data_IF_886263175164
#
_entry.id   IF_886263175164
#
_cell.length_a   1.000
_cell.length_b   1.000
_cell.length_c   1.000
_cell.angle_alpha   90.00
_cell.angle_beta   90.00
_cell.angle_gamma   90.00
#
_symmetry.space_group_name_H-M   'P 1'
#
loop_
_entity.id
_entity.type
_entity.pdbx_description
1 polymer ?
#
# COMPACT_ATOMS: atom_id res chain seq x y z
N UNK A 1 2.80 -42.99 66.75
CA UNK A 1 1.81 -42.93 65.83
C UNK A 1 0.55 -43.00 66.43
N UNK A 2 0.65 -41.66 66.72
CA UNK A 2 -1.48 -40.91 67.13
C UNK A 2 -1.42 -39.61 66.43
N UNK A 3 -2.46 -39.10 65.74
CA UNK A 3 -2.66 -37.98 65.20
C UNK A 3 -2.95 -36.48 66.52
N UNK A 4 -3.48 -35.43 65.59
CA UNK A 4 -3.02 -34.11 65.29
C UNK A 4 -2.98 -33.33 66.37
N UNK A 5 -2.41 -31.57 66.57
CA UNK A 5 -2.98 -30.13 67.21
C UNK A 5 -2.48 -29.51 66.42
N UNK A 6 -3.29 -28.35 66.17
CA UNK A 6 -3.09 -27.32 66.33
C UNK A 6 -2.60 -26.69 67.34
N UNK A 7 -1.36 -25.38 67.74
CA UNK A 7 -0.84 -24.64 68.18
C UNK A 7 0.31 -24.29 68.44
N UNK A 8 0.61 -22.52 68.53
CA UNK A 8 1.83 -22.02 68.84
C UNK A 8 2.51 -21.52 67.93
N UNK A 9 1.86 -20.42 66.92
CA UNK A 9 3.20 -19.59 66.59
C UNK A 9 2.82 -18.43 66.23
N UNK A 10 1.71 -17.72 66.74
CA UNK A 10 1.48 -16.35 67.05
C UNK A 10 1.44 -15.76 68.28
N UNK A 11 2.76 -15.26 68.63
CA UNK A 11 3.51 -14.22 69.62
C UNK A 11 4.54 -14.18 69.71
N UNK A 12 5.00 -12.96 68.74
CA UNK A 12 5.94 -12.15 69.23
C UNK A 12 6.46 -11.17 68.39
N UNK A 13 6.08 -9.47 68.44
CA UNK A 13 5.84 -8.74 67.89
C UNK A 13 4.75 -7.51 67.90
N UNK A 14 3.80 -7.78 68.66
CA UNK A 14 2.43 -6.45 69.31
C UNK A 14 3.24 -6.39 70.76
N UNK A 15 4.04 -5.42 70.76
CA UNK A 15 4.70 -5.30 72.10
C UNK A 15 6.01 -3.67 71.50
N UNK A 16 4.72 -2.40 72.02
CA UNK A 16 5.13 -1.43 71.96
C UNK A 16 3.75 -0.54 71.39
N UNK A 17 2.70 -0.89 72.23
CA UNK A 17 1.68 0.50 72.94
C UNK A 17 1.37 0.21 74.04
N UNK A 18 1.95 0.86 74.97
CA UNK A 18 0.20 1.36 75.60
C UNK A 18 0.87 0.69 77.93
N UNK A 19 1.26 1.17 78.35
CA UNK A 19 1.13 1.62 79.81
C UNK A 19 2.21 2.64 80.57
N UNK A 20 2.45 3.86 80.19
CA UNK A 20 2.53 4.38 81.64
C UNK A 20 1.65 5.68 81.39
N UNK A 21 0.60 5.11 82.50
CA UNK A 21 -0.52 5.73 83.34
C UNK A 21 0.15 6.49 84.70
N UNK A 22 0.02 7.69 84.76
CA UNK A 22 0.00 8.82 85.58
C UNK A 22 -0.10 9.82 85.37
N UNK A 23 -0.78 10.89 85.74
CA UNK A 23 -0.94 12.76 85.33
C UNK A 23 -2.17 12.68 85.27
N UNK A 24 -2.70 14.10 86.41
CA UNK A 24 -3.71 14.19 86.55
C UNK A 24 -4.77 15.05 85.79
N UNK A 25 -6.06 14.69 85.96
CA UNK A 25 -7.10 14.78 85.23
C UNK A 25 -7.14 16.86 84.81
N UNK A 26 -7.17 16.68 83.84
CA UNK A 26 -7.92 18.37 82.86
C UNK A 26 -9.34 18.43 82.79
N UNK A 27 -9.50 19.78 83.78
CA UNK A 27 -10.87 20.87 83.59
C UNK A 27 -11.31 21.10 82.45
N UNK A 28 -12.39 20.92 81.76
CA UNK A 28 -13.28 20.91 81.00
C UNK A 28 -12.72 22.31 79.94
N UNK A 29 -12.24 22.06 78.48
CA UNK A 29 -12.07 22.77 77.31
C UNK A 29 -13.29 22.65 76.22
N UNK A 30 -13.50 24.02 75.68
CA UNK A 30 -14.76 24.14 75.02
C UNK A 30 -14.71 23.56 73.45
N UNK A 31 -16.01 23.51 73.07
CA UNK A 31 -15.47 22.58 71.59
C UNK A 31 -14.85 22.91 71.00
N UNK A 32 -13.33 22.85 69.88
CA UNK A 32 -13.03 23.44 69.32
C UNK A 32 -13.87 22.66 67.73
N UNK A 33 -13.78 23.76 66.59
CA UNK A 33 -13.99 23.73 65.01
C UNK A 33 -13.15 22.44 64.48
N UNK A 34 -14.13 21.56 63.67
CA UNK A 34 -13.46 20.77 62.60
C UNK A 34 -12.26 21.16 62.03
N UNK A 35 -10.88 20.51 61.15
CA UNK A 35 -10.67 20.81 60.19
C UNK A 35 -11.44 21.50 59.09
N UNK A 36 -10.49 21.98 58.82
CA UNK A 36 -11.24 22.27 57.19
C UNK A 36 -9.99 21.51 56.02
N UNK A 37 -10.95 20.56 55.26
CA UNK A 37 -10.24 19.56 54.40
C UNK A 37 -9.17 20.15 53.85
N UNK A 38 -7.96 19.85 53.72
CA UNK A 38 -7.13 20.56 52.60
C UNK A 38 -7.47 19.48 51.07
N UNK A 39 -8.11 20.32 50.42
CA UNK A 39 -7.97 20.20 49.05
C UNK A 39 -6.95 19.58 48.29
N UNK A 40 -6.82 18.44 47.62
CA UNK A 40 -5.92 18.05 46.76
C UNK A 40 -5.58 18.58 45.53
N UNK A 41 -4.23 19.42 44.94
CA UNK A 41 -4.33 20.03 43.79
C UNK A 41 -4.80 19.33 42.77
N UNK A 42 -5.89 20.13 41.99
CA UNK A 42 -6.18 19.52 40.61
C UNK A 42 -5.57 18.83 39.69
N UNK A 43 -5.90 17.73 39.23
CA UNK A 43 -5.02 17.14 38.19
C UNK A 43 -4.58 17.64 37.13
N UNK A 44 -2.91 18.22 37.08
CA UNK A 44 -2.68 18.66 35.82
C UNK A 44 -3.05 18.20 34.00
N UNK A 45 -3.78 19.37 34.60
CA UNK A 45 -4.53 19.19 32.74
C UNK A 45 -3.30 18.74 31.46
N UNK A 46 -3.56 17.57 31.30
CA UNK A 46 -2.47 17.16 29.69
C UNK A 46 -2.52 18.32 29.02
N UNK A 47 -1.43 19.06 28.52
CA UNK A 47 -0.81 20.38 27.63
C UNK A 47 -2.33 19.44 26.27
N UNK A 48 -2.27 20.46 25.93
CA UNK A 48 -3.40 20.31 24.61
C UNK A 48 -2.44 20.11 23.49
N UNK A 49 -2.70 18.84 22.74
CA UNK A 49 -1.42 18.26 21.03
C UNK A 49 -1.26 19.64 20.87
N UNK A 50 -0.58 19.74 20.38
CA UNK A 50 0.22 21.02 19.33
C UNK A 50 -0.30 20.60 17.80
N UNK A 51 -0.54 21.48 17.21
CA UNK A 51 -0.88 21.58 15.91
C UNK A 51 -0.09 21.13 14.73
N UNK A 52 -0.79 19.98 13.85
CA UNK A 52 0.80 19.27 13.52
C UNK A 52 -0.46 19.24 11.89
N UNK A 53 0.55 19.72 11.02
CA UNK A 53 0.19 19.67 9.20
C UNK A 53 1.07 18.77 8.64
N UNK A 54 0.40 17.52 8.57
CA UNK A 54 1.33 16.74 7.15
C UNK A 54 0.82 17.09 5.99
N UNK A 55 2.03 17.12 5.05
CA UNK A 55 1.92 16.85 3.62
C UNK A 55 2.42 14.86 3.10
N UNK A 56 0.91 14.87 2.37
CA UNK A 56 1.04 13.63 1.64
C UNK A 56 0.78 13.52 0.45
N UNK A 57 2.18 13.19 -0.34
CA UNK A 57 1.76 12.87 -1.93
C UNK A 57 1.13 11.14 -2.69
N UNK A 58 0.34 11.36 -3.29
CA UNK A 58 -0.05 9.79 -3.42
C UNK A 58 -0.21 9.95 -5.01
N UNK A 59 -0.37 8.54 -5.38
CA UNK A 59 -0.50 8.09 -7.13
C UNK A 59 -1.97 7.82 -7.35
N UNK A 60 -2.54 7.53 -6.51
CA UNK A 60 -3.96 6.91 -6.20
C UNK A 60 -5.10 7.54 -7.63
N UNK A 61 -5.96 7.02 -7.91
CA UNK A 61 -6.69 7.33 -9.07
C UNK A 61 -8.06 7.27 -8.91
N UNK A 62 -8.84 8.30 -9.01
CA UNK A 62 -10.83 7.53 -8.96
C UNK A 62 -10.81 6.64 -7.53
N UNK A 63 -11.88 5.95 -7.56
CA UNK A 63 -12.35 5.38 -5.94
C UNK A 63 -10.65 5.35 -4.78
N UNK A 64 -9.69 4.67 -5.12
CA UNK A 64 -8.81 4.38 -4.37
C UNK A 64 -8.64 6.19 -3.47
N UNK A 65 -8.42 7.05 -5.01
CA UNK A 65 -7.89 8.52 -4.03
C UNK A 65 -9.22 9.29 -3.22
N UNK A 66 -10.53 8.79 -3.37
CA UNK A 66 -11.47 9.32 -2.75
C UNK A 66 -11.25 8.89 -1.37
N UNK A 67 -10.79 7.05 -1.22
CA UNK A 67 -10.77 6.69 -0.27
C UNK A 67 -9.13 7.11 0.48
N UNK A 68 -8.47 7.00 -0.03
CA UNK A 68 -7.01 7.81 0.66
C UNK A 68 -7.33 9.26 1.36
N UNK A 69 -8.58 9.97 0.50
CA UNK A 69 -8.85 11.59 1.30
C UNK A 69 -9.72 11.25 2.39
N UNK A 70 -10.68 10.05 2.49
CA UNK A 70 -11.63 9.66 3.52
C UNK A 70 -10.82 9.01 4.90
N UNK A 71 -9.95 8.91 3.91
CA UNK A 71 -8.91 8.15 5.71
C UNK A 71 -8.40 9.24 6.43
N UNK A 72 -7.54 10.24 5.50
CA UNK A 72 -7.41 11.31 6.22
C UNK A 72 -8.34 12.33 6.61
N UNK A 73 -9.22 12.37 6.50
CA UNK A 73 -10.82 13.00 6.89
C UNK A 73 -11.10 12.16 8.54
N UNK A 74 -11.15 11.15 8.20
CA UNK A 74 -11.41 10.31 9.32
C UNK A 74 -10.83 10.13 10.58
N UNK A 75 -9.14 10.29 10.16
CA UNK A 75 -7.72 10.57 10.80
C UNK A 75 -8.08 11.96 11.76
N UNK A 76 -8.45 12.78 10.81
CA UNK A 76 -8.08 14.41 11.49
C UNK A 76 -9.59 14.58 12.07
N UNK A 77 -11.05 13.93 11.81
CA UNK A 77 -11.79 14.19 12.90
C UNK A 77 -11.37 12.98 14.40
N UNK A 78 -10.42 12.35 14.32
CA UNK A 78 -10.17 11.44 15.95
C UNK A 78 -8.65 12.09 16.12
N UNK A 79 -7.99 12.70 15.70
CA UNK A 79 -7.36 13.58 15.95
C UNK A 79 -6.91 15.39 15.53
N UNK A 80 -7.83 15.62 16.30
CA UNK A 80 -8.00 17.50 15.32
C UNK A 80 -7.19 18.25 15.47
N UNK A 81 -5.66 17.95 15.92
CA UNK A 81 -4.26 18.76 16.19
C UNK A 81 -3.66 17.96 14.92
N UNK A 82 -3.91 17.02 14.13
CA UNK A 82 -3.49 16.73 12.94
C UNK A 82 -4.07 16.75 11.61
N UNK A 83 -3.52 17.50 10.44
CA UNK A 83 -4.37 18.02 9.76
C UNK A 83 -3.68 17.66 8.69
N UNK A 84 -4.25 17.40 7.03
CA UNK A 84 -3.41 16.75 6.19
C UNK A 84 -3.37 17.52 5.04
N UNK A 85 -2.97 17.83 4.42
CA UNK A 85 -2.42 18.30 2.52
C UNK A 85 -2.25 16.83 1.58
N UNK A 86 -3.16 16.53 1.05
CA UNK A 86 -3.00 15.44 0.24
C UNK A 86 -2.93 16.06 -1.61
N UNK A 87 -1.62 15.75 -2.04
CA UNK A 87 -1.41 16.49 -3.39
C UNK A 87 -1.21 15.25 -3.99
N UNK A 88 -2.40 14.71 -5.17
CA UNK A 88 -2.25 13.88 -6.02
C UNK A 88 -1.38 13.94 -7.19
N UNK A 89 -0.64 13.08 -7.97
CA UNK A 89 0.16 13.26 -9.20
C UNK A 89 -0.26 11.94 -10.21
N UNK A 90 0.37 11.89 -10.98
CA UNK A 90 0.61 10.41 -11.89
C UNK A 90 1.67 9.64 -11.69
N UNK A 91 1.62 8.57 -11.28
CA UNK A 91 2.84 7.70 -10.71
C UNK A 91 4.33 8.51 -11.07
N UNK A 92 4.42 8.09 -12.53
CA UNK A 92 5.74 9.00 -12.71
C UNK A 92 6.06 10.47 -12.47
N UNK A 93 5.16 11.53 -12.45
CA UNK A 93 5.35 12.78 -11.84
C UNK A 93 5.67 12.84 -10.80
N UNK A 94 5.13 11.73 -9.70
CA UNK A 94 5.13 11.75 -8.51
C UNK A 94 6.66 11.08 -7.90
N UNK A 95 6.92 10.14 -8.77
CA UNK A 95 8.84 10.16 -8.75
C UNK A 95 9.69 10.89 -9.09
N UNK A 96 9.62 11.74 -10.17
CA UNK A 96 9.72 12.67 -10.70
C UNK A 96 9.90 14.05 -10.07
N UNK A 97 9.00 14.40 -9.54
CA UNK A 97 8.93 15.55 -8.15
C UNK A 97 9.25 15.25 -6.98
N UNK A 98 8.68 14.21 -6.70
CA UNK A 98 9.86 14.03 -5.57
C UNK A 98 11.09 14.22 -5.31
N UNK A 99 11.86 13.50 -6.10
CA UNK A 99 13.45 13.19 -5.97
C UNK A 99 13.31 14.87 -6.07
N UNK A 100 13.30 15.55 -7.03
CA UNK A 100 13.92 17.00 -6.63
C UNK A 100 13.31 17.54 -5.75
N UNK A 101 11.62 17.51 -5.41
CA UNK A 101 11.72 18.44 -3.85
C UNK A 101 12.04 17.90 -2.70
N UNK A 102 12.41 16.11 -2.28
CA UNK A 102 13.09 15.95 -1.19
C UNK A 102 14.66 16.29 -1.26
N UNK A 103 15.32 16.16 -2.60
CA UNK A 103 17.09 16.91 -2.67
C UNK A 103 16.84 18.34 -2.17
N UNK A 104 15.54 19.05 -2.54
CA UNK A 104 15.52 20.47 -2.36
C UNK A 104 15.09 21.14 -1.27
N UNK A 105 14.49 19.80 0.24
CA UNK A 105 14.32 19.94 1.27
C UNK A 105 12.91 20.46 1.57
N UNK A 106 12.25 20.22 0.30
CA UNK A 106 10.67 20.99 0.39
C UNK A 106 9.60 19.70 0.01
N UNK A 107 10.20 18.50 0.13
CA UNK A 107 9.15 17.13 -0.03
C UNK A 107 8.51 17.04 0.44
N UNK A 108 6.91 16.16 0.62
CA UNK A 108 6.27 15.71 1.96
C UNK A 108 6.41 15.04 3.21
N UNK A 109 6.14 15.09 3.66
CA UNK A 109 6.11 14.19 4.94
C UNK A 109 5.78 12.73 4.91
N UNK A 110 5.44 12.06 4.19
CA UNK A 110 5.35 11.09 3.51
C UNK A 110 4.76 10.71 2.15
N UNK A 111 4.89 9.30 1.67
CA UNK A 111 4.60 9.45 0.03
C UNK A 111 3.44 7.75 0.36
N UNK A 112 2.33 7.56 -0.69
CA UNK A 112 1.68 7.15 -0.86
C UNK A 112 1.98 6.19 -2.23
N UNK A 113 2.67 5.11 -2.44
CA UNK A 113 3.44 4.95 -3.76
C UNK A 113 3.66 3.76 -4.32
N UNK A 114 4.37 3.31 -5.16
CA UNK A 114 4.96 1.56 -5.74
C UNK A 114 6.36 1.67 -4.96
N UNK A 115 6.08 0.30 -4.91
CA UNK A 115 7.52 -0.68 -4.11
C UNK A 115 8.86 -0.05 -5.17
N UNK A 116 8.97 0.19 -6.66
CA UNK A 116 10.14 0.61 -7.00
C UNK A 116 10.44 1.67 -6.67
N UNK A 117 10.00 2.73 -6.42
CA UNK A 117 10.23 3.89 -6.01
C UNK A 117 11.47 3.63 -5.05
N UNK A 118 11.46 2.95 -4.18
CA UNK A 118 12.16 2.38 -3.03
C UNK A 118 13.38 2.64 -3.19
N UNK A 119 14.38 1.93 -4.72
CA UNK A 119 15.03 1.88 -4.98
C UNK A 119 15.83 3.25 -5.01
N UNK A 120 15.16 3.81 -6.23
CA UNK A 120 15.66 5.25 -6.22
C UNK A 120 15.64 5.90 -5.20
N UNK A 121 15.21 5.93 -4.33
CA UNK A 121 14.81 7.11 -3.26
C UNK A 121 15.90 6.80 -1.93
N UNK A 122 15.81 5.12 -1.64
CA UNK A 122 16.92 4.72 -0.86
C UNK A 122 18.20 5.07 -1.30
N UNK A 123 18.53 4.86 -2.84
CA UNK A 123 19.53 5.49 -3.09
C UNK A 123 20.39 6.75 -2.86
N UNK A 124 19.40 7.56 -3.64
CA UNK A 124 19.36 8.91 -3.48
C UNK A 124 19.26 9.49 -2.15
N UNK A 125 18.72 8.55 -1.00
CA UNK A 125 18.98 9.63 0.66
C UNK A 125 17.80 10.22 0.80
N UNK A 126 16.97 10.35 0.02
CA UNK A 126 15.44 10.78 0.16
C UNK A 126 14.46 10.65 0.90
N UNK A 127 14.18 9.22 1.38
CA UNK A 127 13.85 8.52 2.21
C UNK A 127 14.57 7.90 3.51
N UNK A 128 13.41 7.90 4.30
CA UNK A 128 14.03 6.73 5.78
C UNK A 128 13.79 5.35 5.60
N UNK A 129 14.58 4.44 6.38
CA UNK A 129 13.76 2.83 6.64
C UNK A 129 12.79 3.30 7.04
N UNK A 130 11.81 2.27 6.91
CA UNK A 130 10.55 2.36 7.78
C UNK A 130 10.53 1.00 8.94
N UNK A 131 11.42 0.71 8.93
CA UNK A 131 11.79 -0.53 9.80
C UNK A 131 12.52 0.07 11.19
N UNK A 132 13.52 1.64 10.65
CA UNK A 132 13.87 2.25 11.86
C UNK A 132 12.72 2.82 12.63
N UNK A 133 11.90 3.15 11.98
CA UNK A 133 10.74 4.24 12.22
C UNK A 133 9.81 3.43 13.16
N UNK A 134 9.45 1.87 12.55
CA UNK A 134 8.19 1.51 13.44
C UNK A 134 8.69 -0.01 14.04
N UNK A 135 10.69 -0.54 14.06
CA UNK A 135 10.73 -1.48 14.80
C UNK A 135 10.69 -2.46 13.94
N UNK A 136 11.44 -3.93 13.93
CA UNK A 136 10.91 -4.96 12.92
C UNK A 136 9.98 -5.55 13.39
N UNK A 137 9.42 -5.46 15.09
CA UNK A 137 8.33 -6.32 15.20
C UNK A 137 7.12 -5.82 14.60
N UNK A 138 6.98 -4.68 14.40
CA UNK A 138 5.92 -4.19 13.67
C UNK A 138 5.62 -5.03 12.28
N UNK A 139 6.06 -5.00 11.44
CA UNK A 139 6.17 -6.05 9.87
C UNK A 139 5.56 -7.54 10.67
N UNK A 140 5.73 -7.86 11.25
CA UNK A 140 5.06 -9.04 11.34
C UNK A 140 3.25 -8.99 11.31
N UNK A 141 3.16 -8.45 11.51
CA UNK A 141 1.48 -7.59 10.84
C UNK A 141 1.48 -7.75 9.44
N UNK A 142 2.35 -7.73 8.94
CA UNK A 142 1.92 -8.12 7.34
C UNK A 142 2.49 -9.15 6.56
N UNK A 143 1.82 -9.30 5.59
CA UNK A 143 1.84 -10.68 4.95
C UNK A 143 3.52 -10.43 4.05
N UNK A 144 4.18 -11.74 4.23
CA UNK A 144 5.80 -11.91 4.03
C UNK A 144 5.99 -11.06 2.82
N UNK A 145 5.12 -11.41 1.84
CA UNK A 145 5.12 -11.11 0.25
C UNK A 145 5.02 -9.55 0.09
N UNK A 146 4.49 -8.66 0.92
CA UNK A 146 4.40 -7.15 1.40
C UNK A 146 5.51 -6.73 1.74
N UNK A 147 6.02 -7.26 3.04
CA UNK A 147 7.47 -6.76 3.50
C UNK A 147 8.71 -7.12 2.40
N UNK A 148 8.77 -8.25 1.72
CA UNK A 148 9.96 -8.66 0.79
C UNK A 148 10.09 -7.35 -0.41
N UNK A 149 8.55 -7.21 -0.80
CA UNK A 149 8.95 -6.16 -2.33
C UNK A 149 9.32 -5.01 -1.79
N UNK A 150 9.02 -4.58 -0.25
CA UNK A 150 10.12 -3.37 -0.07
C UNK A 150 11.04 -2.99 0.94
N UNK A 151 12.03 -4.77 0.91
CA UNK A 151 13.18 -4.80 1.12
C UNK A 151 14.17 -4.23 0.04
N UNK A 152 14.84 -3.30 0.65
CA UNK A 152 16.64 -2.50 0.40
C UNK A 152 17.83 -2.57 1.10
N UNK A 153 18.34 -3.26 0.62
CA UNK A 153 20.04 -3.15 1.24
C UNK A 153 19.63 -3.78 2.64
N UNK A 154 18.54 -4.70 2.85
CA UNK A 154 18.69 -5.23 3.85
C UNK A 154 17.59 -5.40 5.17
N UNK A 155 16.84 -3.58 4.70
CA UNK A 155 16.11 -3.28 5.59
C UNK A 155 14.33 -3.24 5.12
N UNK A 156 13.74 -2.92 5.42
CA UNK A 156 12.12 -2.86 4.97
C UNK A 156 11.92 -0.99 5.06
N UNK A 157 11.91 -0.37 3.62
CA UNK A 157 11.67 1.23 3.41
C UNK A 157 10.35 1.38 3.01
N UNK A 158 9.23 0.62 3.52
CA UNK A 158 8.22 1.32 3.05
C UNK A 158 7.09 0.38 4.07
N UNK A 159 5.90 0.80 4.40
CA UNK A 159 4.68 0.43 4.97
C UNK A 159 4.04 -0.43 4.15
N UNK A 160 3.61 -1.99 4.10
CA UNK A 160 2.86 -2.60 3.05
C UNK A 160 1.04 -2.47 3.30
N UNK A 161 0.85 -0.98 2.35
CA UNK A 161 -0.91 -0.88 2.67
C UNK A 161 -1.83 -2.31 1.80
N UNK A 162 -1.15 -2.60 0.66
CA UNK A 162 -2.01 -3.56 -0.50
C UNK A 162 -0.99 -4.87 -0.94
N UNK A 163 -1.46 -5.79 -0.88
CA UNK A 163 -0.57 -6.79 -2.00
C UNK A 163 -1.22 -6.85 -3.11
N UNK A 164 -0.62 -7.14 -4.32
CA UNK A 164 -1.17 -6.85 -5.94
C UNK A 164 -0.28 -6.18 -6.73
N UNK A 165 -0.97 -5.17 -6.90
CA UNK A 165 -0.46 -4.40 -8.28
C UNK A 165 0.21 -5.40 -9.60
N UNK A 166 -0.79 -6.12 -10.03
CA UNK A 166 -0.44 -7.26 -11.20
C UNK A 166 -1.52 -7.10 -11.55
N UNK A 167 -0.89 -7.23 -13.17
CA UNK A 167 -1.51 -6.80 -14.44
C UNK A 167 -2.00 -8.55 -14.96
N UNK A 168 -3.24 -8.70 -15.28
CA UNK A 168 -4.39 -9.57 -15.47
C UNK A 168 -5.19 -9.20 -16.69
N UNK A 169 -5.60 -10.48 -17.22
CA UNK A 169 -6.70 -9.92 -18.71
C UNK A 169 -8.33 -10.13 -18.09
N UNK A 170 -8.68 -8.94 -17.85
CA UNK A 170 -9.85 -8.57 -17.99
C UNK A 170 -10.82 -8.72 -19.07
N UNK A 171 -12.19 -9.51 -19.42
CA UNK A 171 -12.99 -9.90 -20.21
C UNK A 171 -14.08 -9.22 -19.98
N UNK A 172 -15.00 -8.57 -21.19
CA UNK A 172 -16.42 -8.41 -21.48
C UNK A 172 -17.46 -9.94 -21.68
N UNK A 173 -18.09 -10.27 -20.46
CA UNK A 173 -18.97 -11.55 -20.53
C UNK A 173 -20.00 -11.90 -21.67
N UNK A 174 -19.84 -10.00 -21.73
CA UNK A 174 -21.38 -9.91 -23.25
C UNK A 174 -20.87 -10.32 -24.27
N UNK A 175 -19.41 -10.37 -24.90
CA UNK A 175 -18.61 -10.80 -25.82
C UNK A 175 -18.03 -11.89 -25.57
N UNK A 176 -17.36 -12.42 -24.98
CA UNK A 176 -16.24 -13.32 -24.58
C UNK A 176 -16.96 -14.10 -23.35
N UNK A 177 -17.18 -15.75 -23.88
CA UNK A 177 -17.88 -16.48 -22.92
C UNK A 177 -16.46 -17.09 -21.78
N UNK A 178 -15.78 -17.70 -22.52
CA UNK A 178 -14.41 -17.94 -21.87
C UNK A 178 -13.05 -17.25 -22.01
N UNK A 179 -11.97 -17.06 -21.18
CA UNK A 179 -11.40 -16.42 -21.35
C UNK A 179 -10.16 -16.90 -22.77
N UNK A 180 -9.52 -16.56 -23.61
CA UNK A 180 -8.51 -17.51 -24.49
C UNK A 180 -7.15 -18.34 -23.74
N UNK A 181 -6.93 -19.31 -23.53
CA UNK A 181 -5.99 -20.17 -22.82
C UNK A 181 -4.73 -19.93 -23.65
N UNK A 182 -4.64 -19.71 -24.60
CA UNK A 182 -3.06 -19.23 -25.13
C UNK A 182 -3.23 -18.12 -26.09
N UNK A 183 -2.13 -17.51 -26.60
CA UNK A 183 -1.84 -16.59 -27.78
C UNK A 183 -2.72 -16.75 -29.04
N UNK A 184 -2.61 -18.27 -29.11
CA UNK A 184 -3.49 -18.50 -30.33
C UNK A 184 -5.13 -17.70 -30.51
N UNK A 185 -5.52 -18.70 -29.53
CA UNK A 185 -7.11 -18.37 -28.81
C UNK A 185 -7.47 -16.93 -28.79
N UNK A 186 -6.49 -15.89 -27.89
CA UNK A 186 -6.01 -14.73 -28.52
C UNK A 186 -6.43 -14.11 -29.79
N UNK A 187 -5.37 -14.04 -30.55
CA UNK A 187 -5.35 -13.50 -31.31
C UNK A 187 -6.66 -13.98 -32.19
N UNK A 188 -7.01 -15.28 -32.41
CA UNK A 188 -8.21 -15.81 -33.06
C UNK A 188 -9.50 -15.14 -32.51
N UNK A 189 -9.99 -15.05 -31.40
CA UNK A 189 -10.94 -14.44 -30.86
C UNK A 189 -10.82 -12.64 -30.88
N UNK A 190 -9.69 -11.98 -30.94
CA UNK A 190 -9.73 -10.90 -30.91
C UNK A 190 -9.70 -10.52 -32.75
N UNK A 191 -9.48 -10.92 -33.33
CA UNK A 191 -9.83 -10.87 -34.85
C UNK A 191 -11.40 -10.42 -35.19
N UNK A 192 -11.90 -12.03 -34.64
CA UNK A 192 -13.53 -12.32 -34.81
C UNK A 192 -14.11 -10.72 -33.89
N UNK A 193 -13.51 -10.04 -33.03
CA UNK A 193 -14.33 -9.18 -31.88
C UNK A 193 -13.49 -7.99 -32.34
N UNK A 194 -12.90 -7.77 -33.33
CA UNK A 194 -12.59 -6.19 -33.67
C UNK A 194 -13.18 -6.16 -34.71
N UNK A 195 -13.49 -4.91 -34.83
CA UNK A 195 -14.66 -3.91 -35.99
C UNK A 195 -13.43 -3.42 -36.76
N UNK A 196 -13.27 -3.09 -38.36
CA UNK A 196 -12.61 -2.66 -39.10
C UNK A 196 -12.78 -1.20 -39.02
N UNK A 197 -13.98 -0.64 -38.57
CA UNK A 197 -14.05 0.83 -38.86
C UNK A 197 -13.67 1.47 -37.38
N UNK A 198 -13.11 0.60 -36.61
CA UNK A 198 -12.31 0.92 -34.84
C UNK A 198 -13.28 1.05 -34.34
N UNK A 199 -14.62 0.34 -34.35
CA UNK A 199 -15.81 0.45 -33.27
C UNK A 199 -15.60 0.28 -32.16
N UNK A 200 -15.08 -1.04 -32.35
CA UNK A 200 -14.31 -1.70 -31.04
C UNK A 200 -13.25 -3.22 -31.55
N UNK A 201 -12.72 -3.22 -30.60
CA UNK A 201 -11.30 -3.85 -30.48
C UNK A 201 -11.51 -5.06 -29.99
N UNK A 202 -11.00 -6.39 -30.08
CA UNK A 202 -10.67 -8.03 -29.51
C UNK A 202 -10.18 -7.34 -28.53
N UNK A 203 -8.73 -6.60 -28.20
CA UNK A 203 -7.91 -6.45 -26.91
C UNK A 203 -7.57 -4.85 -27.13
N UNK A 204 -7.68 -4.16 -25.65
CA UNK A 204 -6.81 -3.01 -25.49
C UNK A 204 -6.01 -3.31 -24.25
N UNK A 205 -4.90 -2.02 -24.05
CA UNK A 205 -3.97 -2.38 -23.36
C UNK A 205 -3.52 -0.86 -23.27
N UNK A 206 -2.52 -0.42 -22.53
CA UNK A 206 -1.60 0.19 -22.51
C UNK A 206 -0.62 0.16 -22.95
N UNK A 207 -0.55 0.76 -24.31
CA UNK A 207 0.40 0.43 -25.11
C UNK A 207 2.11 1.48 -25.25
N UNK A 208 1.65 1.96 -24.14
CA UNK A 208 2.58 3.35 -24.28
C UNK A 208 3.98 3.19 -22.66
N UNK A 209 3.89 2.24 -22.30
CA UNK A 209 4.38 1.56 -21.16
C UNK A 209 4.95 -0.04 -20.66
N UNK A 210 6.07 0.37 -20.15
CA UNK A 210 6.80 -1.12 -19.80
C UNK A 210 6.25 -1.76 -18.92
N UNK A 211 5.37 -1.30 -18.26
CA UNK A 211 5.05 -2.21 -17.06
C UNK A 211 3.83 -2.91 -17.94
N UNK A 212 3.05 -2.88 -19.20
CA UNK A 212 2.45 -3.71 -19.99
C UNK A 212 3.77 -5.08 -20.50
N UNK A 213 4.61 -4.56 -20.76
CA UNK A 213 5.58 -5.62 -21.60
C UNK A 213 6.15 -6.46 -20.99
N UNK A 214 6.29 -5.85 -19.17
CA UNK A 214 6.78 -7.17 -18.28
C UNK A 214 6.17 -8.80 -18.68
N UNK A 215 5.20 -8.70 -18.27
CA UNK A 215 4.39 -10.24 -18.38
C UNK A 215 5.09 -11.04 -19.87
N UNK A 216 5.06 -9.96 -20.99
CA UNK A 216 5.28 -11.25 -21.83
C UNK A 216 6.53 -11.17 -22.25
N UNK A 217 7.57 -10.91 -21.71
CA UNK A 217 9.02 -10.98 -21.30
C UNK A 217 9.43 -12.33 -20.52
N UNK A 218 8.38 -12.40 -19.62
CA UNK A 218 8.31 -13.55 -18.54
C UNK A 218 7.42 -14.72 -19.71
N UNK A 219 6.20 -14.37 -20.35
CA UNK A 219 6.25 -15.39 -21.33
C UNK A 219 7.32 -15.62 -22.53
N UNK A 220 7.58 -15.24 -22.43
CA UNK A 220 8.71 -15.35 -23.48
C UNK A 220 10.01 -16.17 -22.92
N UNK A 221 10.24 -16.41 -21.45
CA UNK A 221 11.54 -16.64 -21.10
C UNK A 221 12.24 -15.30 -21.14
N UNK A 222 12.41 -14.49 -21.28
CA UNK A 222 12.96 -13.40 -20.71
C UNK A 222 12.61 -12.57 -19.31
N UNK A 223 13.78 -11.64 -19.04
CA UNK A 223 13.12 -10.90 -17.41
C UNK A 223 14.08 -9.79 -17.68
N UNK A 224 13.75 -8.57 -17.53
CA UNK A 224 14.93 -7.35 -17.03
C UNK A 224 15.46 -7.45 -16.94
N UNK A 225 15.63 -8.01 -15.30
CA UNK A 225 16.56 -7.60 -14.69
C UNK A 225 18.10 -9.24 -14.39
N UNK A 226 18.42 -9.77 -14.27
CA UNK A 226 19.49 -10.79 -13.87
C UNK A 226 19.88 -11.00 -12.14
N UNK A 227 19.25 -11.02 -11.27
CA UNK A 227 19.46 -10.64 -9.88
C UNK A 227 20.23 -12.11 -8.84
N UNK A 228 20.92 -12.92 -10.15
CA UNK A 228 21.32 -13.92 -9.75
C UNK A 228 23.23 -13.50 -9.77
N UNK A 229 22.85 -12.27 -10.48
CA UNK A 229 24.58 -11.41 -10.35
C UNK A 229 24.92 -10.78 -9.55
N UNK A 230 25.64 -9.92 -9.29
CA UNK A 230 25.98 -9.17 -8.04
C UNK A 230 27.56 -8.19 -9.28
N UNK A 231 27.32 -7.44 -9.56
CA UNK A 231 25.96 -6.46 -9.28
C UNK A 231 24.77 -6.91 -10.55
N UNK A 232 23.55 -6.50 -10.10
CA UNK A 232 22.36 -7.07 -10.93
C UNK A 232 22.63 -6.58 -12.30
N UNK A 233 22.24 -7.44 -13.00
CA UNK A 233 22.40 -7.25 -14.49
C UNK A 233 21.41 -6.74 -15.13
N UNK A 234 21.14 -5.52 -16.42
CA UNK A 234 20.30 -5.85 -17.26
C UNK A 234 19.91 -6.90 -18.27
N UNK A 235 18.78 -7.49 -19.05
CA UNK A 235 18.84 -7.99 -19.40
C UNK A 235 17.84 -8.48 -20.64
N UNK A 236 18.11 -7.06 -20.96
CA UNK A 236 17.22 -6.28 -22.22
C UNK A 236 17.08 -6.54 -23.51
N UNK A 237 18.45 -7.28 -24.21
CA UNK A 237 19.32 -7.26 -25.40
C UNK A 237 19.04 -9.02 -25.24
N UNK A 238 18.34 -9.77 -25.51
CA UNK A 238 18.03 -11.09 -25.09
C UNK A 238 17.22 -11.78 -26.52
N UNK A 239 17.08 -12.48 -27.20
CA UNK A 239 16.22 -13.25 -28.18
C UNK A 239 14.75 -13.07 -27.94
N UNK A 240 14.55 -13.50 -26.32
CA UNK A 240 13.42 -13.94 -25.70
C UNK A 240 12.55 -12.43 -25.53
N UNK A 241 13.16 -11.75 -24.90
CA UNK A 241 12.91 -9.55 -25.61
C UNK A 241 12.50 -9.79 -26.45
N UNK A 242 13.52 -9.68 -27.39
CA UNK A 242 12.98 -9.53 -29.06
C UNK A 242 12.30 -10.37 -29.58
N UNK A 243 11.12 -11.76 -29.54
CA UNK A 243 10.09 -12.24 -29.73
C UNK A 243 8.92 -11.58 -29.32
N UNK A 244 9.29 -11.07 -27.68
CA UNK A 244 8.06 -10.44 -27.24
C UNK A 244 7.52 -9.25 -27.42
N UNK A 245 8.89 -8.21 -28.19
CA UNK A 245 8.20 -7.03 -28.65
C UNK A 245 7.92 -7.35 -30.42
N UNK A 246 8.03 -8.44 -30.82
CA UNK A 246 8.06 -8.62 -31.97
C UNK A 246 6.15 -9.47 -31.72
N UNK A 247 5.86 -10.28 -30.90
CA UNK A 247 4.54 -10.48 -30.50
C UNK A 247 3.59 -9.42 -30.26
N UNK A 248 4.13 -8.23 -29.45
CA UNK A 248 3.13 -7.13 -29.47
C UNK A 248 2.85 -6.27 -30.55
N UNK A 249 4.12 -6.15 -31.26
CA UNK A 249 4.57 -5.81 -32.59
C UNK A 249 3.07 -5.98 -33.83
N UNK A 250 3.27 -7.31 -33.81
CA UNK A 250 2.31 -8.28 -34.94
C UNK A 250 0.45 -8.10 -34.01
N UNK A 251 0.65 -8.11 -32.81
CA UNK A 251 -1.03 -7.87 -32.28
C UNK A 251 -1.48 -6.52 -32.91
N UNK A 252 -0.66 -5.14 -32.92
CA UNK A 252 -0.65 -4.32 -34.03
C UNK A 252 -1.22 -4.24 -35.18
N UNK A 253 0.40 -4.64 -35.82
CA UNK A 253 0.18 -4.18 -37.04
C UNK A 253 -0.18 -5.56 -38.08
N UNK A 254 0.24 -6.36 -37.64
CA UNK A 254 0.02 -7.76 -38.90
C UNK A 254 -1.77 -8.24 -38.08
N UNK A 255 -1.76 -8.62 -36.91
CA UNK A 255 -3.26 -9.07 -36.66
C UNK A 255 -4.06 -8.11 -36.42
N UNK A 256 -3.74 -6.77 -35.87
CA UNK A 256 -4.64 -5.82 -35.83
C UNK A 256 -5.64 -5.96 -34.69
N UNK A 257 -5.53 -6.46 -33.88
CA UNK A 257 -6.43 -6.67 -32.87
C UNK A 257 -7.00 -5.65 -32.02
N UNK A 258 -5.70 -5.09 -31.87
CA UNK A 258 -5.65 -3.73 -30.68
C UNK A 258 -6.03 -2.42 -31.22
N UNK A 259 -6.06 -1.14 -30.80
CA UNK A 259 -5.88 -0.11 -31.30
C UNK A 259 -4.57 0.66 -32.30
N UNK A 260 -4.31 1.39 -33.15
CA UNK A 260 -3.23 2.06 -33.43
C UNK A 260 -2.31 2.47 -32.84
N UNK A 261 -3.17 3.38 -31.71
CA UNK A 261 -2.56 4.42 -30.48
C UNK A 261 -3.68 3.94 -29.28
N UNK A 262 -2.86 3.85 -27.59
CA UNK A 262 -3.96 3.89 -26.64
C UNK A 262 -3.18 4.20 -25.63
N UNK A 263 -2.94 4.82 -24.99
CA UNK A 263 -2.36 5.04 -23.53
C UNK A 263 -3.70 4.40 -22.70
N UNK A 264 -3.00 4.65 -21.16
CA UNK A 264 -3.63 4.11 -20.23
C UNK A 264 -5.24 4.45 -20.11
N UNK A 265 -5.54 5.83 -20.32
CA UNK A 265 -6.49 6.30 -20.49
C UNK A 265 -7.63 5.64 -21.45
N UNK A 266 -7.22 6.05 -22.48
CA UNK A 266 -8.11 5.92 -23.99
C UNK A 266 -8.22 3.79 -24.04
N UNK A 267 -7.58 2.95 -23.18
CA UNK A 267 -7.61 1.87 -22.82
C UNK A 267 -8.60 1.27 -21.90
N UNK A 268 -8.56 2.17 -20.99
CA UNK A 268 -9.72 2.07 -19.71
C UNK A 268 -10.86 2.37 -20.21
N UNK A 269 -10.76 3.96 -21.27
CA UNK A 269 -12.05 4.57 -21.51
C UNK A 269 -12.95 3.19 -22.31
N UNK A 270 -12.16 2.64 -23.54
CA UNK A 270 -12.63 1.63 -24.45
C UNK A 270 -13.49 0.99 -23.78
N UNK A 271 -12.63 -0.05 -22.45
CA UNK A 271 -12.93 -0.96 -22.09
C UNK A 271 -14.71 -0.53 -20.79
N UNK A 272 -14.49 0.13 -20.28
CA UNK A 272 -15.93 0.74 -19.96
C UNK A 272 -16.92 1.02 -20.50
N UNK A 273 -16.96 1.70 -21.90
CA UNK A 273 -17.84 2.22 -23.04
C UNK A 273 -18.66 0.87 -23.64
N UNK A 274 -17.87 -0.35 -23.55
CA UNK A 274 -17.89 -1.53 -23.76
C UNK A 274 -17.46 -1.81 -25.25
N UNK A 275 -16.69 -1.06 -25.74
CA UNK A 275 -15.79 -0.57 -26.88
C UNK A 275 -14.34 -1.78 -26.92
N UNK A 276 -14.18 -2.45 -26.13
CA UNK A 276 -13.42 -4.05 -25.96
C UNK A 276 -13.96 -4.88 -25.65
N UNK A 277 -13.39 -6.09 -25.89
CA UNK A 277 -14.10 -7.39 -25.57
C UNK A 277 -13.04 -7.77 -24.48
N UNK A 278 -11.83 -7.36 -24.47
CA UNK A 278 -10.61 -7.75 -23.73
C UNK A 278 -9.73 -6.70 -23.17
N UNK A 279 -9.40 -6.35 -22.37
CA UNK A 279 -8.50 -5.36 -21.69
C UNK A 279 -7.17 -6.07 -21.21
N UNK A 280 -5.79 -6.21 -20.95
CA UNK A 280 -5.02 -6.49 -20.17
C UNK A 280 -4.47 -4.88 -18.99
N UNK A 281 -5.01 -5.48 -17.81
CA UNK A 281 -4.93 -4.34 -16.68
C UNK A 281 -4.40 -4.34 -15.42
N UNK A 282 -4.54 -4.07 -14.36
CA UNK A 282 -4.04 -4.16 -12.93
C UNK A 282 -5.36 -4.41 -12.16
N UNK A 283 -5.35 -5.01 -11.01
CA UNK A 283 -6.11 -5.25 -10.03
C UNK A 283 -6.23 -3.95 -9.21
N UNK A 284 -5.79 -2.75 -9.34
CA UNK A 284 -6.16 -1.49 -8.82
C UNK A 284 -7.35 -0.90 -9.91
N UNK A 285 -7.67 -1.46 -11.07
CA UNK A 285 -8.56 -0.79 -11.78
C UNK A 285 -10.05 -1.47 -11.92
N UNK A 286 -10.25 -2.11 -10.92
CA UNK A 286 -11.42 -3.46 -10.65
C UNK A 286 -12.44 -3.03 -10.34
N UNK A 287 -12.67 -2.22 -9.23
CA UNK A 287 -14.06 -1.44 -8.48
C UNK A 287 -14.65 -0.29 -9.82
N UNK A 288 -13.43 0.61 -10.73
CA UNK A 288 -14.16 1.07 -11.47
C UNK A 288 -14.51 0.52 -12.79
N UNK A 289 -15.02 -0.38 -12.96
CA UNK A 289 -15.75 -1.68 -13.76
C UNK A 289 -16.69 -2.34 -13.28
N UNK A 290 -16.88 -2.32 -11.57
CA UNK A 290 -17.86 -2.82 -11.22
C UNK A 290 -19.29 -1.89 -10.49
N UNK A 291 -19.11 -0.03 -11.03
CA UNK A 291 -19.48 0.35 -11.27
C UNK A 291 -21.01 -0.14 -12.01
N UNK A 292 -22.35 0.49 -10.99
CA UNK A 292 -23.60 0.13 -11.91
C UNK A 292 -23.80 0.77 -13.29
N UNK A 293 -23.02 1.84 -13.74
CA UNK A 293 -22.99 2.39 -14.69
C UNK A 293 -22.05 1.50 -15.77
N UNK A 294 -20.89 1.29 -15.42
CA UNK A 294 -20.38 0.35 -16.39
C UNK A 294 -20.52 -0.78 -16.37
N UNK A 295 -21.20 -1.66 -15.19
CA UNK A 295 -21.73 -3.23 -15.23
C UNK A 295 -22.60 -3.10 -16.18
N UNK A 296 -24.18 -2.04 -16.25
CA UNK A 296 -24.81 -2.34 -17.71
C UNK A 296 -24.14 -2.51 -18.81
N UNK A 297 -23.12 -2.08 -18.92
CA UNK A 297 -22.29 -2.74 -20.30
C UNK A 297 -21.48 -3.59 -20.35
N UNK A 298 -20.48 -3.41 -19.60
CA UNK A 298 -19.38 -4.71 -19.17
C UNK A 298 -20.23 -5.92 -18.11
N UNK A 299 -20.09 -6.89 -18.62
CA UNK A 299 -20.50 -8.00 -17.27
C UNK A 299 -19.12 -8.32 -17.24
N UNK A 300 -18.07 -8.05 -16.02
CA UNK A 300 -16.54 -8.40 -15.72
C UNK A 300 -16.45 -9.71 -15.60
N UNK A 301 -15.53 -10.19 -16.22
CA UNK A 301 -14.36 -11.37 -16.50
C UNK A 301 -13.20 -11.13 -16.20
N UNK A 302 -12.53 -11.66 -14.87
CA UNK A 302 -11.04 -11.86 -15.11
C UNK A 302 -10.23 -13.00 -15.18
N UNK A 303 -9.41 -13.36 -15.77
CA UNK A 303 -8.28 -14.34 -16.08
C UNK A 303 -7.22 -14.27 -16.20
N UNK A 304 -6.18 -14.90 -15.99
CA UNK A 304 -4.69 -14.74 -16.06
C UNK A 304 -4.49 -14.40 -17.54
N UNK A 305 -3.40 -13.86 -18.04
CA UNK A 305 -2.91 -13.15 -19.04
C UNK A 305 -2.51 -14.67 -19.85
N UNK A 306 -3.16 -15.04 -21.30
CA UNK A 306 -3.06 -16.43 -21.99
C UNK A 306 -1.68 -16.56 -22.52
N UNK A 307 -1.59 -17.79 -21.86
CA UNK A 307 -0.24 -19.29 -22.20
C UNK A 307 0.34 -18.11 -23.59
N UNK A 308 1.55 -18.21 -23.76
CA UNK A 308 2.53 -17.87 -24.49
C UNK A 308 2.60 -19.01 -25.52
N UNK A 309 2.05 -19.84 -26.27
CA UNK A 309 2.08 -21.07 -27.09
C UNK A 309 2.71 -21.15 -27.74
N UNK A 310 4.22 -20.36 -28.42
CA UNK A 310 5.00 -20.43 -28.87
C UNK A 310 6.34 -21.41 -27.56
N UNK A 311 6.66 -20.47 -26.34
CA UNK A 311 6.98 -21.11 -25.17
C UNK A 311 6.40 -22.05 -24.26
N UNK A 312 5.41 -22.62 -24.17
CA UNK A 312 4.31 -22.94 -23.47
C UNK A 312 4.99 -22.25 -22.17
N UNK A 313 5.03 -20.82 -21.92
CA UNK A 313 5.43 -20.23 -20.13
C UNK A 313 3.79 -19.39 -20.62
N UNK A 314 3.40 -19.12 -19.03
CA UNK A 314 2.39 -18.12 -18.91
C UNK A 314 3.27 -16.77 -18.48
N UNK A 315 2.84 -15.63 -19.29
CA UNK A 315 3.26 -14.36 -18.82
C UNK A 315 3.36 -14.68 -17.28
N UNK A 316 4.21 -13.70 -17.25
CA UNK A 316 4.65 -13.39 -15.69
C UNK A 316 4.68 -12.08 -15.38
N UNK A 317 3.24 -11.23 -14.60
CA UNK A 317 3.29 -10.13 -14.65
C UNK A 317 3.81 -9.79 -12.99
N UNK A 318 4.60 -8.72 -12.90
CA UNK A 318 5.20 -8.15 -11.60
C UNK A 318 4.13 -8.23 -10.49
N UNK A 319 4.25 -8.46 -9.75
CA UNK A 319 3.45 -8.48 -8.09
C UNK A 319 4.21 -7.66 -7.12
N UNK A 320 3.97 -6.82 -6.55
CA UNK A 320 4.40 -5.97 -5.27
C UNK A 320 2.89 -5.68 -4.61
N UNK A 321 2.86 -4.77 -4.66
CA UNK A 321 1.79 -3.57 -3.73
C UNK A 321 2.28 -2.12 -3.44
N UNK A 322 0.48 -1.30 -3.06
CA UNK A 322 1.45 -0.13 -2.66
C UNK A 322 1.81 0.14 -1.00
N UNK A 323 2.45 1.44 -0.86
CA UNK A 323 3.55 1.37 0.29
C UNK A 323 3.49 3.26 0.78
N UNK A 324 3.36 2.90 2.06
CA UNK A 324 3.90 4.58 2.77
C UNK A 324 4.69 4.73 2.94
N UNK A 325 5.82 5.54 2.05
CA UNK A 325 7.22 5.67 2.13
C UNK A 325 7.48 7.28 3.47
N UNK A 326 8.70 6.84 3.79
CA UNK A 326 8.91 8.30 4.68
C UNK A 326 9.77 9.29 4.32
N UNK A 327 9.37 10.34 4.22
CA UNK A 327 10.70 11.16 3.72
C UNK A 327 11.42 11.29 4.61
N UNK A 328 12.90 11.21 4.54
CA UNK A 328 14.24 11.60 5.49
C UNK A 328 14.07 12.79 6.36
N UNK A 329 13.37 13.73 5.75
CA UNK A 329 13.15 15.07 6.51
C UNK A 329 12.11 15.28 7.80
N UNK A 330 11.44 14.25 7.25
CA UNK A 330 9.92 13.71 8.68
C UNK A 330 10.63 13.22 9.83
N UNK A 331 10.66 14.21 10.76
CA UNK A 331 10.66 14.10 12.09
C UNK A 331 9.98 14.73 13.29
N UNK A 332 10.50 14.28 14.49
CA UNK A 332 9.75 14.80 15.85
C UNK A 332 8.01 14.73 15.63
N UNK A 333 7.49 16.34 16.00
CA UNK A 333 6.14 15.93 16.09
C UNK A 333 5.26 15.55 14.69
N UNK A 334 5.84 15.93 13.32
CA UNK A 334 5.58 15.17 12.18
C UNK A 334 5.35 13.82 12.08
N UNK A 335 6.94 13.23 12.48
CA UNK A 335 7.04 11.48 12.66
C UNK A 335 6.50 10.91 13.50
N UNK A 336 6.03 11.33 14.95
CA UNK A 336 5.07 10.94 15.39
C UNK A 336 3.65 10.84 15.24
N UNK A 337 3.11 11.93 14.28
CA UNK A 337 2.01 11.81 13.76
C UNK A 337 1.44 11.27 12.62
N UNK A 338 2.75 11.01 11.43
CA UNK A 338 2.88 10.06 10.61
C UNK A 338 3.19 8.62 10.96
N UNK A 339 3.30 8.00 12.21
CA UNK A 339 3.30 7.06 12.75
C UNK A 339 2.08 6.56 13.72
N UNK A 340 1.57 7.47 13.66
CA UNK A 340 -0.01 7.45 14.44
C UNK A 340 -0.99 7.47 13.29
N UNK A 341 -0.70 8.26 12.26
CA UNK A 341 -1.59 7.69 10.94
C UNK A 341 -1.56 6.17 10.52
#
# INVERSE_FOLDING_TARGET
MKKPIFTVLALMAVLSLMLSACGPTPTPVPPTKPPIATTAPPPTATPAPKPVKLTMWNKEAGEPLDWCIAQTKAFTAKYPNITFDVVNKGVEDLRNDYQTAALAGTGPDFLWTVNDHIGVFAAAKIIQPAEDVFGKDYFKKFVQPGNDAAVYEGKIWGVPISVGNHLMLLYNKKLVKEPPKDTDELIKMGKELTKPDGSQYGLVYNLNEPFWLAPWMGGFGGWPLDESKKPVVATLNTPAVADALEFLHDLKYVHKIVPKEANYDAADAMFKEGKAAMLINGDWSLSGYQTITVAKVVDLGVARIPKVKKTDKWPSPMTSGVYFLINKDTKGDKLDAVKKF
#
